data_IF_542484739283
#
_entry.id   IF_542484739283
#
_cell.length_a   1.000
_cell.length_b   1.000
_cell.length_c   1.000
_cell.angle_alpha   90.00
_cell.angle_beta   90.00
_cell.angle_gamma   90.00
#
_symmetry.space_group_name_H-M   'P 1'
#
loop_
_entity.id
_entity.type
_entity.pdbx_description
1 polymer ?
#
# COMPACT_ATOMS: atom_id res chain seq x y z
N UNK A 1 35.14 -10.70 -27.17
CA UNK A 1 35.98 -11.66 -28.13
C UNK A 1 34.53 -12.25 -28.18
N UNK A 2 34.40 -13.25 -29.06
CA UNK A 2 33.15 -14.07 -29.42
C UNK A 2 33.20 -15.43 -29.15
N UNK A 3 34.36 -16.00 -28.63
CA UNK A 3 33.92 -17.00 -27.73
C UNK A 3 33.66 -16.85 -26.44
N UNK A 4 33.85 -15.83 -25.65
CA UNK A 4 33.29 -15.56 -24.20
C UNK A 4 32.11 -15.23 -24.29
N UNK A 5 31.78 -14.52 -25.70
CA UNK A 5 29.89 -14.24 -26.08
C UNK A 5 29.34 -15.46 -26.00
N UNK A 6 29.54 -16.57 -26.39
CA UNK A 6 29.00 -18.18 -26.61
C UNK A 6 29.39 -18.35 -25.16
N UNK A 7 30.25 -18.48 -24.40
CA UNK A 7 30.26 -19.17 -23.59
C UNK A 7 29.19 -18.28 -22.26
N UNK A 8 28.91 -17.08 -22.14
CA UNK A 8 28.02 -16.26 -21.56
C UNK A 8 26.67 -16.73 -22.12
N UNK A 9 26.59 -16.81 -23.52
CA UNK A 9 25.42 -17.39 -24.18
C UNK A 9 25.13 -19.03 -23.29
N UNK A 10 25.80 -19.84 -23.44
CA UNK A 10 25.55 -21.24 -23.17
C UNK A 10 25.75 -21.47 -21.72
N UNK A 11 26.75 -20.43 -20.48
CA UNK A 11 25.76 -19.96 -19.09
C UNK A 11 24.56 -20.09 -19.01
N UNK A 12 23.86 -18.63 -19.91
CA UNK A 12 22.63 -18.22 -19.68
C UNK A 12 21.93 -19.71 -19.79
N UNK A 13 21.85 -20.34 -21.07
CA UNK A 13 21.19 -21.08 -21.54
C UNK A 13 21.31 -22.26 -20.78
N UNK A 14 22.29 -22.62 -19.77
CA UNK A 14 22.22 -23.67 -18.54
C UNK A 14 21.32 -23.27 -17.37
N UNK A 15 21.90 -22.26 -17.16
CA UNK A 15 21.52 -21.38 -15.67
C UNK A 15 19.51 -20.87 -16.66
N UNK A 16 18.78 -21.25 -17.72
CA UNK A 16 17.33 -21.77 -17.74
C UNK A 16 17.26 -23.05 -16.57
N UNK A 17 16.81 -22.30 -15.81
CA UNK A 17 16.58 -23.24 -14.24
C UNK A 17 16.11 -24.88 -14.87
N UNK A 18 16.64 -25.94 -15.47
CA UNK A 18 16.29 -26.83 -15.33
C UNK A 18 15.46 -27.19 -14.05
N UNK A 19 13.97 -27.58 -14.34
CA UNK A 19 12.87 -27.79 -13.67
C UNK A 19 13.37 -28.92 -12.94
N UNK A 20 13.60 -28.78 -11.25
CA UNK A 20 14.06 -29.90 -10.57
C UNK A 20 13.66 -31.19 -11.33
N UNK A 21 14.57 -32.71 -11.05
CA UNK A 21 13.53 -34.20 -11.77
C UNK A 21 12.72 -34.31 -10.91
N UNK A 22 12.03 -33.92 -9.54
CA UNK A 22 10.93 -34.31 -8.51
C UNK A 22 9.76 -33.32 -9.05
N UNK A 23 9.77 -32.00 -10.02
CA UNK A 23 8.60 -31.96 -10.90
C UNK A 23 8.82 -31.43 -11.93
N UNK A 24 9.65 -32.46 -12.78
CA UNK A 24 9.33 -33.03 -14.74
C UNK A 24 7.87 -33.30 -14.50
N UNK A 25 7.29 -34.01 -13.87
CA UNK A 25 6.18 -34.51 -14.01
C UNK A 25 5.19 -33.84 -13.21
N UNK A 26 5.50 -32.94 -12.91
CA UNK A 26 4.63 -31.81 -12.33
C UNK A 26 3.84 -31.44 -13.54
N UNK A 27 2.18 -31.39 -13.40
CA UNK A 27 0.89 -30.71 -14.44
C UNK A 27 1.14 -29.38 -14.14
N UNK A 28 1.18 -28.78 -13.06
CA UNK A 28 1.89 -27.42 -12.89
C UNK A 28 2.78 -26.88 -13.38
N UNK A 29 3.93 -27.34 -13.30
CA UNK A 29 5.03 -26.86 -13.95
C UNK A 29 4.84 -26.60 -16.03
N UNK A 30 4.39 -27.24 -16.01
CA UNK A 30 3.62 -26.39 -17.62
C UNK A 30 2.36 -25.77 -18.01
N UNK A 31 2.07 -25.16 -16.55
CA UNK A 31 0.84 -23.66 -16.72
C UNK A 31 1.62 -23.06 -16.76
N UNK A 32 1.11 -22.19 -18.34
CA UNK A 32 1.24 -20.57 -18.61
C UNK A 32 1.01 -20.12 -17.86
N UNK A 33 1.36 -19.67 -16.37
CA UNK A 33 0.96 -18.53 -15.31
C UNK A 33 0.44 -17.22 -15.78
N UNK A 34 0.79 -16.92 -16.98
CA UNK A 34 1.19 -15.44 -17.52
C UNK A 34 -0.28 -14.96 -18.58
N UNK A 35 -1.11 -16.39 -18.77
CA UNK A 35 -2.35 -16.60 -19.78
C UNK A 35 -3.59 -15.76 -18.64
N UNK A 36 -4.17 -14.67 -19.11
CA UNK A 36 -5.18 -14.10 -19.15
C UNK A 36 -6.29 -15.56 -17.88
N UNK A 37 -6.38 -16.31 -18.48
CA UNK A 37 -7.28 -16.92 -17.51
C UNK A 37 -6.60 -17.30 -15.90
N UNK A 38 -5.46 -17.46 -16.53
CA UNK A 38 -4.45 -17.56 -14.80
C UNK A 38 -4.24 -16.49 -14.31
N UNK A 39 -4.63 -15.30 -14.79
CA UNK A 39 -3.85 -14.18 -13.68
C UNK A 39 -5.44 -13.37 -13.21
N UNK A 40 -6.42 -13.96 -14.00
CA UNK A 40 -7.74 -13.50 -13.54
C UNK A 40 -8.90 -14.37 -12.78
N UNK A 41 -8.49 -16.16 -12.90
CA UNK A 41 -9.28 -16.77 -12.48
C UNK A 41 -8.71 -17.48 -11.56
N UNK A 42 -9.13 -18.58 -10.42
CA UNK A 42 -8.98 -19.34 -9.82
C UNK A 42 -8.55 -20.67 -10.06
N UNK A 43 -7.14 -21.00 -9.90
CA UNK A 43 -7.04 -22.15 -10.36
C UNK A 43 -6.14 -23.26 -9.52
N UNK A 44 -7.03 -24.46 -9.36
CA UNK A 44 -6.87 -25.54 -8.60
C UNK A 44 -4.69 -26.13 -8.95
N UNK A 45 -4.40 -25.80 -8.18
CA UNK A 45 -2.67 -26.48 -7.96
C UNK A 45 -2.59 -27.59 -7.05
N UNK A 46 -1.62 -28.61 -7.75
CA UNK A 46 -1.67 -29.65 -6.92
C UNK A 46 -1.25 -29.34 -5.51
N UNK A 47 -1.66 -30.20 -4.72
CA UNK A 47 -1.89 -29.84 -3.32
C UNK A 47 -2.54 -28.98 -2.62
N UNK A 48 -3.23 -28.62 -3.36
CA UNK A 48 -4.23 -27.35 -2.92
C UNK A 48 -5.77 -28.51 -2.78
N UNK A 49 -6.80 -28.29 -1.95
CA UNK A 49 -8.01 -28.65 -1.76
C UNK A 49 -9.21 -28.01 -3.22
N UNK A 50 -8.76 -26.75 -2.71
CA UNK A 50 -9.72 -26.34 -3.87
C UNK A 50 -8.90 -25.03 -4.77
N UNK A 51 -9.85 -24.67 -5.53
CA UNK A 51 -9.54 -23.77 -6.66
C UNK A 51 -9.22 -22.02 -5.96
N UNK A 52 -7.65 -21.71 -5.81
CA UNK A 52 -7.38 -20.38 -5.20
C UNK A 52 -6.94 -19.28 -5.91
N UNK A 53 -6.98 -18.20 -5.37
CA UNK A 53 -6.16 -17.28 -6.00
C UNK A 53 -4.66 -17.16 -5.66
N UNK A 54 -3.66 -17.23 -6.22
CA UNK A 54 -2.36 -17.17 -5.47
C UNK A 54 -1.45 -16.54 -6.46
N UNK A 55 -0.73 -15.38 -5.29
CA UNK A 55 0.65 -14.65 -5.81
C UNK A 55 1.60 -14.85 -5.54
N UNK A 56 2.51 -15.60 -6.31
CA UNK A 56 3.84 -16.48 -6.00
C UNK A 56 4.00 -16.13 -6.55
N UNK A 57 5.17 -15.19 -6.55
CA UNK A 57 6.26 -14.69 -8.02
C UNK A 57 7.72 -15.62 -7.67
N UNK A 58 7.72 -16.25 -6.31
CA UNK A 58 8.95 -16.11 -5.94
C UNK A 58 8.59 -18.22 -5.43
N UNK A 59 9.22 -18.91 -6.39
CA UNK A 59 9.53 -20.69 -5.72
C UNK A 59 9.66 -21.13 -7.13
N UNK A 60 9.71 -22.38 -7.11
CA UNK A 60 9.67 -23.61 -8.00
C UNK A 60 8.83 -23.47 -9.09
N UNK A 61 7.27 -23.13 -8.84
CA UNK A 61 6.25 -22.93 -9.78
C UNK A 61 5.57 -21.44 -9.59
N UNK A 62 5.70 -20.57 -10.40
CA UNK A 62 5.63 -19.14 -10.53
C UNK A 62 4.42 -19.11 -10.91
N UNK A 63 3.15 -18.53 -9.71
CA UNK A 63 1.88 -18.60 -10.27
C UNK A 63 1.53 -17.29 -9.57
N UNK A 64 1.15 -16.57 -10.95
CA UNK A 64 0.54 -14.79 -11.00
C UNK A 64 -0.47 -14.53 -10.84
N UNK A 65 -1.50 -14.41 -9.61
CA UNK A 65 -2.96 -14.50 -10.15
C UNK A 65 -3.05 -12.91 -9.27
N UNK A 66 -3.76 -11.97 -10.24
CA UNK A 66 -3.59 -10.39 -9.71
C UNK A 66 -4.57 -10.22 -8.85
N UNK A 67 -5.82 -11.01 -8.82
CA UNK A 67 -6.64 -10.44 -7.86
C UNK A 67 -6.49 -10.86 -6.62
N UNK A 68 -5.37 -11.49 -5.29
CA UNK A 68 -4.96 -11.06 -4.59
C UNK A 68 -4.24 -9.61 -4.37
N UNK A 69 -3.29 -9.06 -5.19
CA UNK A 69 -2.96 -7.90 -5.03
C UNK A 69 -4.04 -7.13 -5.44
N UNK A 70 -4.80 -6.73 -6.26
CA UNK A 70 -6.22 -5.58 -6.33
C UNK A 70 -6.80 -6.00 -4.74
N UNK A 71 -7.01 -7.32 -4.23
CA UNK A 71 -7.66 -7.25 -3.07
C UNK A 71 -7.24 -6.51 -2.05
N UNK A 72 -5.71 -7.41 -1.62
CA UNK A 72 -4.85 -5.97 -1.16
C UNK A 72 -5.02 -5.15 -0.56
N UNK A 73 -4.85 -4.40 -2.34
CA UNK A 73 -4.32 -2.80 -2.22
C UNK A 73 -5.67 -2.16 -2.36
N UNK A 74 -6.71 -2.60 -2.36
CA UNK A 74 -8.44 -2.32 -2.17
C UNK A 74 -8.61 -1.80 -0.59
N UNK A 75 -8.25 -2.89 0.53
CA UNK A 75 -8.27 -3.23 1.50
C UNK A 75 -7.34 -2.55 2.19
N UNK A 76 -6.15 -2.09 1.49
CA UNK A 76 -5.17 -1.49 2.46
C UNK A 76 -5.61 0.35 2.26
N UNK A 77 -6.01 0.49 1.52
CA UNK A 77 -6.55 1.35 0.51
C UNK A 77 -8.00 2.25 1.56
N UNK A 78 -8.80 1.48 1.84
CA UNK A 78 -9.94 1.28 2.71
C UNK A 78 -9.29 2.13 4.37
N UNK A 79 -8.66 1.00 4.89
CA UNK A 79 -8.45 1.24 6.05
C UNK A 79 -7.40 2.58 6.20
N UNK A 80 -6.78 2.54 5.15
CA UNK A 80 -5.83 4.14 5.09
C UNK A 80 -6.76 5.48 4.90
N UNK A 81 -7.97 5.04 3.91
CA UNK A 81 -8.71 6.57 4.35
C UNK A 81 -9.74 6.75 4.99
N UNK A 82 -9.83 5.57 5.50
CA UNK A 82 -10.85 5.49 6.83
C UNK A 82 -10.13 5.98 7.87
N UNK A 83 -8.96 6.16 8.22
CA UNK A 83 -7.98 6.76 9.30
C UNK A 83 -7.58 8.09 8.89
N UNK A 84 -7.17 8.05 7.70
CA UNK A 84 -6.52 9.71 7.24
C UNK A 84 -7.46 10.77 6.89
N UNK A 85 -8.97 10.26 6.71
CA UNK A 85 -9.34 11.58 5.70
C UNK A 85 -10.15 12.01 7.06
N UNK A 86 -11.12 11.26 8.03
CA UNK A 86 -11.35 11.81 9.40
C UNK A 86 -10.48 12.83 10.12
N UNK A 87 -9.39 12.39 10.75
CA UNK A 87 -7.91 13.14 11.26
C UNK A 87 -7.87 14.32 10.54
N UNK A 88 -7.35 14.26 9.50
CA UNK A 88 -7.33 15.47 8.31
C UNK A 88 -7.95 16.15 8.10
N UNK A 89 -9.10 16.22 7.71
CA UNK A 89 -10.38 16.90 7.86
C UNK A 89 -10.98 17.67 8.93
N UNK A 90 -10.98 16.93 9.75
CA UNK A 90 -10.86 17.10 11.35
C UNK A 90 -10.29 18.21 11.99
N UNK A 91 -8.74 18.05 11.85
CA UNK A 91 -8.08 18.95 11.98
C UNK A 91 -7.69 20.43 11.27
N UNK A 92 -8.20 19.84 9.56
CA UNK A 92 -7.80 21.15 8.93
C UNK A 92 -9.10 21.74 9.07
N UNK A 93 -10.38 21.69 9.53
CA UNK A 93 -11.41 22.37 9.99
C UNK A 93 -11.26 23.26 11.60
N UNK A 94 -10.48 22.68 12.31
CA UNK A 94 -10.09 23.03 13.38
C UNK A 94 -9.12 24.51 13.56
N UNK A 95 -8.07 23.67 12.38
CA UNK A 95 -7.02 24.58 12.35
C UNK A 95 -7.58 26.14 11.20
N UNK A 96 -8.33 25.67 10.56
CA UNK A 96 -9.12 26.92 9.82
C UNK A 96 -10.19 28.19 10.06
N UNK A 97 -10.60 27.23 10.94
CA UNK A 97 -12.41 28.14 11.46
C UNK A 97 -11.96 28.22 13.19
N UNK A 98 -11.79 27.64 14.26
CA UNK A 98 -11.61 27.40 15.53
C UNK A 98 -10.10 27.87 15.98
N UNK A 99 -8.98 27.26 15.05
CA UNK A 99 -7.34 27.96 15.94
C UNK A 99 -7.35 29.26 16.06
N UNK A 100 -6.55 29.49 17.42
CA UNK A 100 -6.15 30.96 17.61
C UNK A 100 -4.99 31.05 16.40
N UNK A 101 -4.65 32.14 15.82
CA UNK A 101 -3.04 32.64 15.31
C UNK A 101 -2.28 32.04 15.33
N UNK A 102 -1.68 31.81 16.95
CA UNK A 102 -1.02 31.33 17.17
C UNK A 102 -0.33 30.06 16.81
N UNK A 103 -1.35 29.24 16.85
CA UNK A 103 -1.51 27.40 16.67
C UNK A 103 -1.66 27.34 15.51
N UNK A 104 -2.41 28.05 14.60
CA UNK A 104 -2.05 28.02 12.75
C UNK A 104 -1.00 28.21 12.56
N UNK A 105 0.03 29.19 12.90
CA UNK A 105 1.45 29.77 12.66
C UNK A 105 2.81 28.46 12.91
N UNK A 106 2.07 27.51 13.97
CA UNK A 106 3.18 26.57 14.32
C UNK A 106 2.09 25.17 13.23
N UNK A 107 1.28 24.67 13.71
CA UNK A 107 0.08 23.54 13.31
C UNK A 107 0.77 23.66 11.46
N UNK A 108 0.43 24.93 10.62
CA UNK A 108 0.74 24.92 9.07
C UNK A 108 1.83 24.18 8.65
N UNK A 109 3.29 24.44 9.20
CA UNK A 109 4.74 25.02 9.15
C UNK A 109 4.89 23.40 9.20
N UNK A 110 4.06 23.05 10.15
CA UNK A 110 4.63 21.59 10.89
C UNK A 110 4.49 20.35 10.16
N UNK A 111 2.96 20.60 9.46
CA UNK A 111 2.48 19.63 8.29
C UNK A 111 2.94 20.08 7.00
N UNK A 112 3.52 20.83 6.69
CA UNK A 112 4.81 21.30 5.45
C UNK A 112 5.72 20.64 5.18
N UNK A 113 6.42 19.70 6.66
CA UNK A 113 7.45 19.44 7.02
C UNK A 113 7.54 18.00 6.88
N UNK A 114 6.05 17.66 7.85
CA UNK A 114 5.55 16.29 7.63
C UNK A 114 5.25 15.64 6.15
N UNK A 115 4.84 16.52 4.88
CA UNK A 115 4.52 16.26 4.08
C UNK A 115 5.98 15.68 2.89
N UNK A 116 6.88 16.78 3.58
CA UNK A 116 8.33 16.36 3.28
C UNK A 116 9.18 15.01 3.37
N UNK A 117 8.53 14.58 4.24
CA UNK A 117 9.33 13.33 4.74
C UNK A 117 9.12 11.68 3.68
N UNK A 118 10.22 11.73 2.84
CA UNK A 118 10.45 10.28 2.22
C UNK A 118 9.51 9.40 2.32
N UNK A 119 8.58 8.73 1.17
CA UNK A 119 8.02 7.76 1.71
C UNK A 119 8.68 6.58 1.92
N UNK A 120 9.64 6.47 1.43
CA UNK A 120 10.54 5.32 1.81
C UNK A 120 10.82 5.41 3.19
N UNK A 121 11.22 6.53 4.17
CA UNK A 121 11.37 6.69 5.18
C UNK A 121 9.88 6.06 6.35
N UNK A 122 8.80 6.73 5.93
CA UNK A 122 7.53 6.07 6.36
C UNK A 122 7.47 4.76 6.34
N UNK A 123 7.84 3.97 4.81
CA UNK A 123 7.40 3.05 4.71
C UNK A 123 8.86 1.64 5.81
N UNK A 124 9.48 2.14 6.62
CA UNK A 124 10.74 1.62 6.82
C UNK A 124 10.38 1.62 8.56
N UNK A 125 9.61 2.76 8.57
CA UNK A 125 9.34 3.28 10.06
C UNK A 125 7.95 2.03 10.48
N UNK A 126 7.22 2.14 9.46
CA UNK A 126 6.10 1.32 9.49
C UNK A 126 6.65 -0.15 9.51
N UNK A 127 7.29 -0.49 8.95
CA UNK A 127 8.36 -2.33 8.99
C UNK A 127 8.38 -2.54 10.52
N UNK A 128 9.63 -1.77 10.43
CA UNK A 128 10.66 -2.17 11.79
C UNK A 128 9.57 -1.20 13.08
N UNK A 129 9.03 -0.50 13.09
CA UNK A 129 8.32 0.27 14.47
C UNK A 129 6.80 -0.11 14.53
N UNK A 130 6.31 0.60 13.60
CA UNK A 130 4.76 0.30 13.64
C UNK A 130 4.59 -1.26 13.56
N UNK A 131 4.76 -1.92 12.29
CA UNK A 131 4.13 -3.50 12.69
C UNK A 131 4.37 -4.05 14.28
N UNK A 132 5.29 -3.97 14.47
CA UNK A 132 5.12 -4.66 15.86
C UNK A 132 4.63 -3.78 17.09
N UNK A 133 4.52 -1.96 17.04
CA UNK A 133 3.83 -1.52 18.44
C UNK A 133 2.67 -2.38 18.00
N UNK A 134 1.75 -2.03 16.65
CA UNK A 134 0.20 -2.40 16.28
C UNK A 134 0.22 -4.49 16.90
N UNK A 135 0.60 -4.92 16.16
CA UNK A 135 1.32 -6.65 16.53
C UNK A 135 1.05 -6.67 18.38
N UNK A 136 1.64 -5.74 19.00
CA UNK A 136 1.95 -6.46 20.17
C UNK A 136 0.40 -5.63 20.91
N UNK A 137 -0.25 -4.08 20.19
CA UNK A 137 -1.50 -4.06 21.04
C UNK A 137 -2.62 -4.92 20.77
N UNK A 138 -2.84 -5.46 19.07
CA UNK A 138 -3.49 -5.75 19.19
C UNK A 138 -3.68 -7.44 18.91
N UNK A 139 -2.44 -7.96 19.05
CA UNK A 139 -2.49 -9.62 19.22
C UNK A 139 -2.36 -10.14 18.06
N UNK A 140 -2.33 -9.93 16.82
CA UNK A 140 -2.68 -10.55 15.77
C UNK A 140 -1.29 -11.30 15.39
N UNK A 141 -1.38 -12.72 14.72
CA UNK A 141 -0.26 -13.73 14.55
C UNK A 141 -0.03 -13.40 13.52
N UNK A 142 0.29 -12.49 12.56
CA UNK A 142 1.33 -12.22 11.20
C UNK A 142 1.38 -10.48 11.30
N UNK A 143 2.65 -10.23 11.49
CA UNK A 143 3.24 -8.54 12.00
C UNK A 143 3.01 -7.97 10.58
N UNK A 144 3.11 -8.35 9.42
CA UNK A 144 3.09 -7.50 8.27
C UNK A 144 1.36 -7.97 7.72
N UNK A 145 0.59 -7.37 7.74
CA UNK A 145 -1.02 -7.45 7.19
C UNK A 145 -1.29 -5.82 6.97
N UNK A 146 -2.46 -6.09 5.98
CA UNK A 146 -3.28 -5.09 5.20
C UNK A 146 -3.58 -3.71 6.57
N UNK A 147 -4.06 -4.14 7.92
CA UNK A 147 -4.22 -3.13 8.61
C UNK A 147 -2.77 -2.29 9.11
N UNK A 148 -1.71 -2.73 8.96
CA UNK A 148 -0.42 -2.15 9.17
C UNK A 148 0.15 -1.11 8.03
N UNK A 149 -0.09 -1.59 6.94
CA UNK A 149 0.06 -1.41 5.89
C UNK A 149 -1.40 0.25 5.21
N UNK A 150 -2.17 -0.07 6.14
CA UNK A 150 -3.25 0.52 5.41
C UNK A 150 -2.78 1.97 6.57
N UNK A 151 -2.68 1.72 7.86
CA UNK A 151 -2.24 2.87 8.76
C UNK A 151 -1.22 3.90 8.22
N UNK A 152 -0.11 2.98 7.60
CA UNK A 152 1.54 3.78 7.30
C UNK A 152 1.14 4.35 6.27
N UNK A 153 -0.19 3.94 4.94
CA UNK A 153 -0.53 4.73 4.26
C UNK A 153 -1.62 5.97 4.55
N UNK A 154 -2.26 5.89 6.11
CA UNK A 154 -2.72 6.59 6.06
C UNK A 154 -2.09 8.23 7.04
N UNK A 155 -1.15 7.31 7.78
CA UNK A 155 -0.25 8.53 7.90
C UNK A 155 0.64 9.40 6.83
N UNK A 156 0.78 8.55 6.12
CA UNK A 156 1.94 9.69 4.55
C UNK A 156 0.57 10.28 3.90
N UNK A 157 -0.65 9.93 3.73
CA UNK A 157 -1.83 10.78 3.44
C UNK A 157 -2.11 12.27 3.87
N UNK A 158 -2.41 11.82 5.24
CA UNK A 158 -2.87 13.25 5.94
C UNK A 158 -2.14 14.23 6.08
N UNK A 159 -1.01 14.63 5.57
CA UNK A 159 -0.67 16.05 5.22
C UNK A 159 -1.59 16.47 3.98
N UNK A 160 -1.19 15.66 2.48
CA UNK A 160 -1.93 15.95 1.78
C UNK A 160 -3.25 16.16 1.41
N UNK A 161 -4.43 15.33 2.66
CA UNK A 161 -5.89 15.36 2.93
C UNK A 161 -5.86 16.81 3.19
N UNK A 162 -5.19 16.93 4.35
CA UNK A 162 -5.03 18.55 5.31
C UNK A 162 -5.09 19.34 4.74
N UNK A 163 -3.95 19.26 3.84
CA UNK A 163 -3.57 21.17 3.05
C UNK A 163 -4.39 21.15 1.56
N UNK A 164 -4.82 20.03 1.39
CA UNK A 164 -6.10 20.44 0.22
C UNK A 164 -8.04 20.75 1.15
N UNK A 165 -7.95 20.10 2.23
CA UNK A 165 -9.03 20.31 3.00
C UNK A 165 -9.00 22.09 3.63
N UNK A 166 -7.90 22.76 4.12
CA UNK A 166 -7.65 23.81 4.56
C UNK A 166 -7.47 24.90 3.56
N UNK A 167 -7.20 24.32 2.39
CA UNK A 167 -6.92 25.32 1.07
C UNK A 167 -8.17 25.50 1.09
N UNK A 168 -9.60 24.84 0.55
CA UNK A 168 -10.63 24.92 0.32
C UNK A 168 -11.53 25.71 1.20
N UNK A 169 -11.19 25.26 2.49
CA UNK A 169 -11.77 26.11 3.62
C UNK A 169 -11.68 27.80 3.94
N UNK A 170 -10.57 27.54 3.78
CA UNK A 170 -10.41 29.75 3.97
C UNK A 170 -9.89 30.03 2.27
N UNK A 171 -10.34 29.49 1.06
CA UNK A 171 -10.89 29.67 -0.12
C UNK A 171 -12.51 30.71 -0.14
N UNK A 172 -13.45 29.77 0.96
CA UNK A 172 -14.87 30.75 1.68
C UNK A 172 -14.89 31.74 1.64
N UNK A 173 -15.24 32.54 0.67
CA UNK A 173 -15.60 33.93 1.40
C UNK A 173 -16.16 34.34 2.88
N UNK A 174 -15.87 34.83 3.68
CA UNK A 174 -16.37 35.05 5.01
C UNK A 174 -17.95 35.53 4.87
N UNK A 175 -18.56 36.04 3.83
CA UNK A 175 -19.32 36.89 4.36
C UNK A 175 -20.60 35.49 4.43
N UNK A 176 -20.12 34.64 4.28
CA UNK A 176 -21.16 32.96 4.04
C UNK A 176 -21.00 32.20 5.89
N UNK A 177 -20.20 32.92 6.35
CA UNK A 177 -20.06 32.42 8.00
C UNK A 177 -20.63 33.20 8.64
N UNK A 178 -20.38 35.01 8.22
CA UNK A 178 -20.93 36.39 8.94
C UNK A 178 -22.63 36.11 8.67
N UNK A 179 -23.27 35.55 7.70
CA UNK A 179 -24.48 35.32 7.53
C UNK A 179 -25.05 33.96 7.77
N UNK A 180 -24.59 33.16 8.16
CA UNK A 180 -24.92 31.55 9.29
C UNK A 180 -24.91 32.04 10.18
N UNK A 181 -23.99 33.14 11.15
CA UNK A 181 -24.03 33.54 12.37
C UNK A 181 -24.76 34.31 12.63
N UNK A 182 -25.26 35.11 11.79
CA UNK A 182 -26.56 35.79 11.88
C UNK A 182 -27.90 35.08 11.92
N UNK A 183 -27.96 33.90 11.70
CA UNK A 183 -29.12 33.27 11.73
C UNK A 183 -29.11 32.44 12.91
N UNK A 184 -28.40 31.99 13.47
CA UNK A 184 -27.73 31.39 15.17
C UNK A 184 -27.22 30.40 14.75
#
# INVERSE_FOLDING_TARGET
DRETLKSLMEVKVEAQEEIPSAFRDDPDARVNTTQWRYLLQPHQWIGYSKPEFIWQPVGQIKKYNIIPLLVGTLKTTLIGLLFAVPLAVGAAIYVSQLARPRVREVVKPTIELLSGIPSVVIGFFALLVMATVLQNLFGYETRLNAFVAGIALGFAVIPVVFSIAEDALTSVPQSYTQAALALG
#
